data_IF_525892953365
#
_entry.id   IF_525892953365
#
_cell.length_a   1.000
_cell.length_b   1.000
_cell.length_c   1.000
_cell.angle_alpha   90.00
_cell.angle_beta   90.00
_cell.angle_gamma   90.00
#
_symmetry.space_group_name_H-M   'P 1'
#
loop_
_entity.id
_entity.type
_entity.pdbx_description
1 polymer ?
#
# COMPACT_ATOMS: atom_id res chain seq x y z
N UNK A 1 -0.48 15.94 -3.73
CA UNK A 1 -1.53 15.12 -4.16
C UNK A 1 -2.37 14.20 -2.78
N UNK A 2 -3.86 14.23 -3.27
CA UNK A 2 -4.94 12.90 -2.02
C UNK A 2 -3.84 11.91 -1.79
N UNK A 3 -4.08 11.16 -0.27
CA UNK A 3 -3.28 9.94 -0.17
C UNK A 3 -4.21 8.40 -0.43
N UNK A 4 -5.37 8.77 -1.35
CA UNK A 4 -5.77 7.71 -1.77
C UNK A 4 -4.85 7.74 -3.37
N UNK A 5 -4.68 8.69 -4.01
CA UNK A 5 -4.21 8.67 -5.33
C UNK A 5 -2.95 7.95 -5.11
N UNK A 6 -1.87 7.82 -3.69
CA UNK A 6 -1.01 7.35 -3.73
C UNK A 6 -0.88 6.27 -3.63
N UNK A 7 -2.15 5.54 -2.30
CA UNK A 7 -2.37 4.13 -2.05
C UNK A 7 -2.41 3.84 -3.49
N UNK A 8 -3.92 3.44 -4.52
CA UNK A 8 -4.06 2.88 -5.20
C UNK A 8 -2.48 2.83 -6.29
N UNK A 9 -1.80 3.92 -6.76
CA UNK A 9 -0.60 3.81 -7.33
C UNK A 9 0.60 2.53 -6.54
N UNK A 10 0.62 2.45 -5.14
CA UNK A 10 1.40 1.63 -5.08
C UNK A 10 0.75 0.86 -5.12
N UNK A 11 -0.32 0.51 -4.63
CA UNK A 11 -1.02 -0.96 -4.50
C UNK A 11 -1.28 -1.47 -6.01
N UNK A 12 -0.78 -0.59 -7.19
CA UNK A 12 -0.95 -1.44 -8.66
C UNK A 12 0.84 -1.67 -8.85
N UNK A 13 1.42 -0.79 -8.92
CA UNK A 13 2.77 -1.26 -8.60
C UNK A 13 3.49 -2.33 -7.93
N UNK A 14 3.32 -2.75 -6.77
CA UNK A 14 3.35 -3.91 -6.47
C UNK A 14 2.68 -5.29 -6.73
N UNK A 15 1.87 -5.12 -7.34
CA UNK A 15 1.16 -6.40 -8.21
C UNK A 15 1.72 -6.29 -8.99
N UNK A 16 1.91 -5.53 -10.11
CA UNK A 16 2.89 -5.75 -11.20
C UNK A 16 4.38 -6.00 -11.22
N UNK A 17 4.89 -5.48 -9.46
CA UNK A 17 6.26 -6.38 -9.23
C UNK A 17 6.21 -7.91 -9.10
N UNK A 18 5.34 -8.25 -8.41
CA UNK A 18 4.38 -9.51 -8.31
C UNK A 18 4.89 -9.83 -6.49
N UNK A 19 4.94 -8.62 -5.61
CA UNK A 19 5.11 -8.55 -4.46
C UNK A 19 4.14 -8.65 -3.80
N UNK A 20 2.80 -8.81 -4.08
CA UNK A 20 1.30 -9.44 -3.26
C UNK A 20 1.04 -9.91 -4.71
N UNK A 21 -0.27 -10.34 -3.66
CA UNK A 21 -1.67 -10.49 -5.60
C UNK A 21 -2.57 -9.97 -5.29
N UNK A 22 -3.40 -9.85 -6.17
CA UNK A 22 -4.74 -9.44 -6.28
C UNK A 22 -5.34 -9.05 -5.10
N UNK A 23 -5.45 -10.08 -4.93
CA UNK A 23 -6.30 -10.51 -3.84
C UNK A 23 -6.01 -9.93 -2.28
N UNK A 24 -4.92 -9.89 -2.40
CA UNK A 24 -4.43 -9.28 -1.39
C UNK A 24 -3.97 -7.81 -1.21
N UNK A 25 -4.30 -7.02 -2.42
CA UNK A 25 -4.09 -5.80 -2.21
C UNK A 25 -5.44 -5.09 -1.71
N UNK A 26 -6.69 -6.15 -2.91
CA UNK A 26 -7.95 -5.62 -1.95
C UNK A 26 -8.01 -6.11 -1.04
N UNK A 27 -7.67 -6.59 -0.33
CA UNK A 27 -7.83 -7.01 1.47
C UNK A 27 -6.93 -5.87 2.04
N UNK A 28 -5.86 -5.36 1.73
CA UNK A 28 -5.15 -3.95 2.58
C UNK A 28 -6.70 -2.69 2.21
N UNK A 29 -7.20 -2.91 1.25
CA UNK A 29 -7.85 -1.72 0.81
C UNK A 29 -9.33 -1.63 1.59
N UNK A 30 -10.09 -2.67 1.82
CA UNK A 30 -10.97 -3.27 2.69
C UNK A 30 -10.78 -2.58 4.11
N UNK A 31 -9.55 -3.26 4.78
CA UNK A 31 -9.14 -2.69 6.28
C UNK A 31 -9.07 -1.29 6.34
N UNK A 32 -8.55 -0.48 4.96
CA UNK A 32 -8.56 0.95 5.04
C UNK A 32 -9.48 1.51 4.71
N UNK A 33 -10.35 1.55 4.13
CA UNK A 33 -11.19 1.93 4.08
C UNK A 33 -12.45 1.55 5.46
N UNK A 34 -12.26 0.41 6.32
CA UNK A 34 -13.19 0.44 7.31
C UNK A 34 -12.63 1.22 8.42
N UNK A 35 -11.39 0.97 8.63
CA UNK A 35 -10.82 2.25 9.71
C UNK A 35 -10.32 3.54 9.25
N UNK A 36 -10.63 4.27 8.49
CA UNK A 36 -11.05 5.33 7.84
C UNK A 36 -12.47 5.82 8.21
N UNK A 37 -13.24 4.98 8.17
CA UNK A 37 -14.87 5.11 8.59
C UNK A 37 -15.39 4.80 10.06
N UNK A 38 -14.41 4.25 10.70
CA UNK A 38 -14.08 4.17 12.16
C UNK A 38 -13.66 5.64 12.86
N UNK A 39 -13.20 6.24 12.20
CA UNK A 39 -12.10 7.26 12.65
C UNK A 39 -10.91 6.90 13.63
N UNK A 40 -10.77 5.37 13.42
CA UNK A 40 -9.53 4.74 14.76
C UNK A 40 -8.26 4.84 14.09
N UNK A 41 -7.75 4.80 13.66
CA UNK A 41 -6.85 4.98 12.76
C UNK A 41 -6.47 5.45 10.75
N UNK A 42 -5.78 6.49 9.96
CA UNK A 42 -5.32 6.20 8.88
C UNK A 42 -4.24 5.96 8.90
N UNK A 43 -4.37 4.93 8.39
CA UNK A 43 -2.87 3.66 7.85
C UNK A 43 -3.22 3.88 6.82
N UNK A 44 -1.85 4.11 5.79
CA UNK A 44 -1.86 3.60 4.20
C UNK A 44 -2.03 2.05 4.21
N UNK A 45 -1.78 1.47 2.70
CA UNK A 45 -2.06 0.29 2.46
C UNK A 45 -0.78 0.02 2.36
N UNK A 46 -0.11 0.31 1.97
CA UNK A 46 1.78 -0.05 2.17
C UNK A 46 1.28 -0.51 4.00
N UNK A 47 1.20 0.34 4.96
CA UNK A 47 1.56 -0.64 6.22
C UNK A 47 1.01 -1.83 6.98
N UNK A 48 -0.24 -1.53 6.09
CA UNK A 48 -1.57 -2.88 5.61
C UNK A 48 -0.64 -4.02 5.61
N UNK A 49 -0.29 -3.86 4.29
CA UNK A 49 0.19 -5.22 3.75
C UNK A 49 0.97 -5.55 4.31
N UNK A 50 2.05 -4.56 5.41
CA UNK A 50 3.08 -5.47 5.87
C UNK A 50 2.99 -5.90 7.15
N UNK A 51 1.70 -5.05 8.18
CA UNK A 51 1.70 -5.92 9.24
C UNK A 51 0.72 -7.30 8.96
N UNK A 52 0.18 -7.45 7.80
CA UNK A 52 -0.03 -8.95 7.27
C UNK A 52 0.96 -9.77 6.60
N UNK A 53 2.08 -9.38 6.88
CA UNK A 53 3.07 -9.89 6.07
C UNK A 53 3.13 -10.43 4.80
N UNK A 54 2.30 -9.69 4.34
CA UNK A 54 2.07 -10.06 2.16
C UNK A 54 3.27 -9.42 2.01
N UNK A 55 4.02 -8.28 2.44
CA UNK A 55 4.68 -7.28 1.69
C UNK A 55 6.17 -7.50 3.14
N UNK A 56 7.30 -7.03 2.51
CA UNK A 56 8.85 -7.02 3.30
C UNK A 56 9.01 -5.29 2.99
N UNK A 57 9.97 -4.78 4.25
CA UNK A 57 10.11 -3.25 4.04
C UNK A 57 10.42 -3.07 3.00
N UNK A 58 11.84 -4.30 2.34
CA UNK A 58 12.60 -3.74 1.33
C UNK A 58 11.87 -3.81 -0.44
N UNK A 59 10.64 -4.78 0.30
CA UNK A 59 9.46 -4.73 -0.99
C UNK A 59 9.59 -3.53 -1.52
N UNK A 60 8.75 -2.85 -0.28
CA UNK A 60 8.00 -1.49 -0.42
C UNK A 60 9.24 -0.61 -0.19
N UNK A 61 9.82 -0.35 0.20
CA UNK A 61 11.14 0.20 -0.81
C UNK A 61 11.19 0.34 -1.87
N UNK A 62 11.54 -0.65 -3.01
CA UNK A 62 11.73 -1.11 -4.11
C UNK A 62 10.24 -0.68 -4.61
N UNK A 63 9.37 -0.65 -4.33
CA UNK A 63 7.78 0.11 -5.25
C UNK A 63 8.20 1.39 -4.81
N UNK A 64 8.35 2.10 -3.66
CA UNK A 64 8.54 3.60 -3.43
C UNK A 64 9.57 4.50 -4.02
N UNK A 65 10.50 3.35 -4.77
CA UNK A 65 11.43 3.98 -5.54
C UNK A 65 11.37 4.13 -6.98
N UNK A 66 10.49 3.06 -7.32
CA UNK A 66 9.49 2.77 -8.88
C UNK A 66 8.78 4.12 -9.19
N UNK A 67 8.04 4.57 -7.84
CA UNK A 67 7.43 5.95 -7.59
C UNK A 67 7.27 7.10 -8.45
N UNK A 68 8.87 7.03 -8.81
CA UNK A 68 9.95 8.43 -8.26
C UNK A 68 9.93 9.46 -7.04
N UNK A 69 9.20 8.64 -5.92
CA UNK A 69 9.22 10.14 -4.70
C UNK A 69 10.62 9.95 -3.50
N UNK A 70 11.58 9.19 -4.50
CA UNK A 70 12.96 10.04 -4.18
C UNK A 70 13.76 11.19 -5.21
N UNK A 71 12.46 12.61 -4.87
CA UNK A 71 13.37 13.43 -4.87
C UNK A 71 14.00 13.63 -3.34
N UNK A 72 15.46 14.26 -3.79
CA UNK A 72 16.49 14.00 -2.68
C UNK A 72 16.29 14.88 -1.45
#
# INVERSE_FOLDING_TARGET
MPAEKLDARFGALAVTKGFITPEQLVEALKIQVNENLKQSKHRIVGEILREKEYITTAQINAVLESMDIFEI
#
